data_IF_396062323309
#
_entry.id   IF_396062323309
#
_cell.length_a   1.000
_cell.length_b   1.000
_cell.length_c   1.000
_cell.angle_alpha   90.00
_cell.angle_beta   90.00
_cell.angle_gamma   90.00
#
_symmetry.space_group_name_H-M   'P 1'
#
loop_
_entity.id
_entity.type
_entity.pdbx_description
1 polymer ?
#
# COMPACT_ATOMS: atom_id res chain seq x y z
N UNK A 1 9.17 -48.07 33.31
CA UNK A 1 9.30 -46.26 33.25
C UNK A 1 9.51 -46.21 31.79
N UNK A 2 8.12 -45.78 31.36
CA UNK A 2 8.53 -45.27 29.72
C UNK A 2 8.17 -43.76 29.89
N UNK A 3 9.04 -42.81 29.07
CA UNK A 3 9.37 -41.29 28.87
C UNK A 3 7.73 -41.33 27.98
N UNK A 4 7.13 -41.03 28.42
CA UNK A 4 6.00 -40.17 27.98
C UNK A 4 6.45 -38.87 26.67
N UNK A 5 5.88 -39.29 25.29
CA UNK A 5 6.55 -38.46 24.00
C UNK A 5 5.74 -37.38 23.93
N UNK A 6 5.70 -35.97 24.41
CA UNK A 6 5.44 -34.84 24.15
C UNK A 6 5.07 -35.09 22.13
N UNK A 7 3.45 -34.66 22.42
CA UNK A 7 3.20 -34.47 20.80
C UNK A 7 4.10 -33.00 19.90
N UNK A 8 5.02 -33.74 19.21
CA UNK A 8 5.60 -32.04 19.35
C UNK A 8 4.99 -31.68 17.91
N UNK A 9 4.74 -30.35 18.34
CA UNK A 9 3.26 -29.68 17.34
C UNK A 9 4.00 -29.16 16.28
N UNK A 10 4.36 -30.14 15.75
CA UNK A 10 4.93 -30.19 13.77
C UNK A 10 3.93 -29.95 12.58
N UNK A 11 3.07 -28.93 13.11
CA UNK A 11 2.14 -28.51 12.50
C UNK A 11 2.75 -27.55 11.40
N UNK A 12 3.92 -27.97 10.37
CA UNK A 12 4.03 -26.77 9.36
C UNK A 12 3.31 -25.84 9.06
N UNK A 13 3.64 -25.05 8.65
CA UNK A 13 3.52 -23.41 8.78
C UNK A 13 2.83 -23.24 7.36
N UNK A 14 1.43 -23.56 7.63
CA UNK A 14 0.91 -22.78 6.61
C UNK A 14 1.05 -22.15 5.87
N UNK A 15 1.45 -21.86 4.19
CA UNK A 15 2.14 -20.88 3.50
C UNK A 15 2.02 -19.57 4.20
N UNK A 16 2.59 -18.73 4.50
CA UNK A 16 2.32 -17.47 5.35
C UNK A 16 1.42 -16.74 4.00
N UNK A 17 -0.01 -16.17 4.56
CA UNK A 17 -0.76 -15.92 4.17
C UNK A 17 -0.04 -14.59 3.65
N UNK A 18 -0.28 -14.02 2.43
CA UNK A 18 0.70 -13.15 1.43
C UNK A 18 -0.02 -11.78 2.28
N UNK A 19 1.12 -11.16 2.43
CA UNK A 19 1.18 -9.99 2.94
C UNK A 19 0.82 -9.02 2.35
N UNK A 20 -0.39 -8.38 2.31
CA UNK A 20 -1.39 -7.11 1.59
C UNK A 20 -0.03 -6.14 1.64
N UNK A 21 -0.11 -5.74 0.13
CA UNK A 21 0.42 -5.06 -0.24
C UNK A 21 0.45 -3.44 0.39
N UNK A 22 1.34 -2.05 -0.16
CA UNK A 22 0.49 -0.74 0.44
C UNK A 22 -0.87 -0.51 -0.37
N UNK A 23 -0.66 -1.28 -1.88
CA UNK A 23 -2.12 -0.46 -2.70
C UNK A 23 -3.06 -1.57 -2.27
N UNK A 24 -3.11 -2.90 -1.44
CA UNK A 24 -4.02 -2.97 -0.96
C UNK A 24 -4.73 -2.63 0.10
N UNK A 25 -3.92 -2.27 0.80
CA UNK A 25 -4.54 -1.50 1.98
C UNK A 25 -5.17 -0.22 1.92
N UNK A 26 -4.43 0.58 1.13
CA UNK A 26 -5.42 1.77 0.25
C UNK A 26 -6.62 1.60 -0.69
N UNK A 27 -6.44 0.45 -1.09
CA UNK A 27 -7.69 0.40 -1.97
C UNK A 27 -8.83 -0.32 -0.90
N UNK A 28 -8.10 -1.06 0.32
CA UNK A 28 -9.51 -0.91 1.35
C UNK A 28 -9.98 0.24 1.98
N UNK A 29 -9.21 0.76 2.31
CA UNK A 29 -9.65 1.97 3.03
C UNK A 29 -10.71 3.03 1.98
N UNK A 30 -10.33 2.94 0.90
CA UNK A 30 -11.23 3.20 -0.13
C UNK A 30 -12.84 2.81 -0.17
N UNK A 31 -12.67 1.16 -0.27
CA UNK A 31 -13.90 0.39 -0.20
C UNK A 31 -14.45 0.56 1.00
N UNK A 32 -13.67 1.12 2.25
CA UNK A 32 -14.27 0.75 3.27
C UNK A 32 -15.32 2.28 3.48
N UNK A 33 -14.52 3.15 3.18
CA UNK A 33 -15.54 4.49 3.41
C UNK A 33 -16.53 5.11 2.21
N UNK A 34 -16.00 4.20 0.84
CA UNK A 34 -17.07 4.98 -0.15
C UNK A 34 -17.52 3.62 -1.20
N UNK A 35 -16.89 2.50 -0.92
CA UNK A 35 -17.75 1.30 -1.28
C UNK A 35 -18.83 1.43 -1.64
N UNK A 36 -20.45 1.44 -0.83
CA UNK A 36 -21.71 2.12 -0.58
C UNK A 36 -22.06 2.62 -2.09
N UNK A 37 -21.54 3.43 -2.24
CA UNK A 37 -21.41 4.66 -3.00
C UNK A 37 -20.82 3.89 -4.77
N UNK A 38 -20.05 3.11 -4.83
CA UNK A 38 -19.95 2.55 -5.91
C UNK A 38 -19.88 1.21 -6.23
N UNK A 39 -19.93 1.30 -7.22
CA UNK A 39 -20.49 -0.07 -8.10
C UNK A 39 -19.13 -0.94 -8.40
N UNK A 40 -19.60 -2.58 -8.87
CA UNK A 40 -18.31 -3.60 -8.86
C UNK A 40 -17.53 -2.92 -9.70
N UNK A 41 -17.71 -3.10 -10.97
CA UNK A 41 -16.61 -1.67 -12.07
C UNK A 41 -16.11 -0.49 -11.91
N UNK A 42 -16.22 0.43 -10.76
CA UNK A 42 -16.02 1.34 -10.32
C UNK A 42 -14.93 0.90 -9.73
N UNK A 43 -15.39 -0.19 -8.78
CA UNK A 43 -14.18 -0.45 -7.56
C UNK A 43 -13.24 -1.23 -8.21
N UNK A 44 -13.22 -1.80 -9.37
CA UNK A 44 -11.95 -2.11 -9.90
C UNK A 44 -11.16 -1.25 -10.33
N UNK A 45 -12.13 -0.07 -10.89
CA UNK A 45 -10.47 0.74 -11.89
C UNK A 45 -10.30 1.58 -10.78
N UNK A 46 -11.21 1.55 -9.45
CA UNK A 46 -10.43 1.99 -8.64
C UNK A 46 -8.88 1.51 -7.94
N UNK A 47 -9.54 0.06 -7.76
CA UNK A 47 -8.20 -1.38 -7.57
C UNK A 47 -6.99 -0.74 -8.55
N UNK A 48 -7.51 -0.30 -9.88
CA UNK A 48 -6.38 -0.38 -10.70
C UNK A 48 -5.47 0.87 -10.63
N UNK A 49 -6.25 1.86 -9.99
CA UNK A 49 -5.53 3.38 -10.00
C UNK A 49 -4.88 3.87 -8.82
N UNK A 50 -5.15 3.05 -7.98
CA UNK A 50 -4.76 3.08 -6.73
C UNK A 50 -3.24 1.93 -6.74
N UNK A 51 -3.22 1.29 -7.45
CA UNK A 51 -1.95 0.19 -7.61
C UNK A 51 -0.93 1.33 -8.68
N UNK A 52 -1.39 1.73 -9.57
CA UNK A 52 -0.93 2.90 -10.45
C UNK A 52 -0.51 3.65 -9.55
N UNK A 53 -0.83 4.24 -8.85
CA UNK A 53 -0.16 6.03 -7.99
C UNK A 53 0.83 5.38 -7.22
N UNK A 54 0.53 3.87 -6.54
CA UNK A 54 1.66 3.03 -5.34
C UNK A 54 2.59 3.25 -6.58
N UNK A 55 3.05 2.82 -7.52
CA UNK A 55 3.96 2.25 -8.42
C UNK A 55 4.82 3.58 -8.70
N UNK A 56 3.82 4.71 -9.28
CA UNK A 56 4.37 5.81 -9.54
C UNK A 56 5.32 6.93 -8.32
N UNK A 57 4.14 6.54 -7.51
CA UNK A 57 4.97 6.84 -6.19
C UNK A 57 6.82 6.58 -5.78
N UNK A 58 6.63 4.83 -5.90
CA UNK A 58 7.67 4.59 -5.72
C UNK A 58 8.98 4.92 -6.30
N UNK A 59 8.26 5.28 -7.77
CA UNK A 59 9.33 5.82 -9.24
C UNK A 59 9.59 7.23 -8.78
N UNK A 60 9.03 7.80 -8.47
CA UNK A 60 9.38 9.07 -7.63
C UNK A 60 9.75 9.24 -6.58
N UNK A 61 10.10 8.64 -5.79
CA UNK A 61 10.65 8.20 -4.63
C UNK A 61 11.84 7.64 -4.73
N UNK A 62 12.31 7.26 -5.48
CA UNK A 62 13.67 6.72 -6.37
C UNK A 62 14.15 7.37 -6.97
N UNK A 63 13.78 8.54 -6.87
CA UNK A 63 14.76 10.04 -7.65
C UNK A 63 15.55 10.30 -6.29
N UNK A 64 16.95 10.45 -6.93
CA UNK A 64 18.00 11.14 -5.96
C UNK A 64 17.80 12.59 -5.79
N UNK A 65 17.44 12.91 -4.81
CA UNK A 65 17.31 15.04 -4.86
C UNK A 65 18.28 14.88 -3.77
N UNK A 66 19.22 16.39 -3.85
CA UNK A 66 20.29 17.10 -3.40
C UNK A 66 19.21 18.19 -2.71
N UNK A 67 19.81 18.34 -1.46
CA UNK A 67 19.26 19.71 -0.69
C UNK A 67 18.95 20.99 -1.63
N UNK A 68 19.68 21.09 -2.44
CA UNK A 68 19.43 22.43 -3.61
C UNK A 68 17.92 22.02 -4.51
N UNK A 69 17.46 20.99 -5.01
CA UNK A 69 16.25 20.91 -5.72
C UNK A 69 14.95 21.05 -4.68
N UNK A 70 15.17 22.19 -4.67
CA UNK A 70 13.65 22.89 -3.91
C UNK A 70 12.91 22.79 -5.37
N UNK A 71 11.79 22.72 -4.38
CA UNK A 71 10.23 22.56 -5.07
C UNK A 71 10.01 23.72 -6.20
N UNK A 72 9.44 23.87 -7.27
CA UNK A 72 9.02 24.71 -8.06
C UNK A 72 7.48 25.24 -7.33
N UNK A 73 8.04 26.47 -6.64
CA UNK A 73 7.03 27.03 -6.32
C UNK A 73 6.50 28.27 -7.01
N UNK A 74 5.63 29.11 -7.22
CA UNK A 74 5.47 29.87 -7.62
C UNK A 74 5.89 31.10 -7.46
N UNK A 75 6.76 32.37 -7.41
CA UNK A 75 6.86 33.36 -6.75
C UNK A 75 5.88 34.17 -6.10
N UNK A 76 5.62 34.38 -4.98
CA UNK A 76 5.03 35.37 -4.29
C UNK A 76 5.35 36.76 -4.98
N UNK A 77 4.11 36.98 -5.28
CA UNK A 77 3.73 38.72 -5.92
C UNK A 77 5.18 39.37 -4.59
N UNK A 78 5.48 40.73 -5.40
CA UNK A 78 6.21 41.76 -4.63
C UNK A 78 5.00 42.29 -3.74
N UNK A 79 5.42 42.91 -2.45
CA UNK A 79 4.73 43.34 -1.64
C UNK A 79 3.53 43.93 -2.07
N UNK A 80 2.50 44.40 -1.84
CA UNK A 80 1.59 45.48 -2.40
C UNK A 80 1.12 47.10 -1.23
#
# INVERSE_FOLDING_TARGET
MEPERRPTSDAAPGAPAAALTEADLLFLLVRERYGSRLGAEELEAIRQLVAGIVEDARLLRAVPLGNADAPLLPTPPPDA
#
